data_IF_924666518232
#
_entry.id   IF_924666518232
#
_cell.length_a   1.000
_cell.length_b   1.000
_cell.length_c   1.000
_cell.angle_alpha   90.00
_cell.angle_beta   90.00
_cell.angle_gamma   90.00
#
_symmetry.space_group_name_H-M   'P 1'
#
loop_
_entity.id
_entity.type
_entity.pdbx_description
1 polymer ?
#
# COMPACT_ATOMS: atom_id res chain seq x y z
N UNK A 1 -16.04 -14.53 -5.29
CA UNK A 1 -16.69 -13.46 -4.79
C UNK A 1 -16.89 -13.61 -3.67
N UNK A 2 -16.87 -12.99 -2.43
CA UNK A 2 -16.58 -13.22 -1.09
C UNK A 2 -17.72 -13.81 -0.49
N UNK A 3 -19.10 -13.77 -1.08
CA UNK A 3 -20.41 -14.31 -0.41
C UNK A 3 -20.85 -15.83 -1.21
N UNK A 4 -19.46 -16.20 -2.28
CA UNK A 4 -19.89 -17.24 -2.95
C UNK A 4 -18.91 -18.19 -3.16
N UNK A 5 -18.13 -18.45 -1.73
CA UNK A 5 -17.25 -19.27 -1.60
C UNK A 5 -18.06 -20.32 -0.73
N UNK A 6 -17.94 -21.32 -0.68
CA UNK A 6 -18.65 -22.72 0.26
C UNK A 6 -17.90 -22.03 1.63
N UNK A 7 -16.63 -21.58 1.85
CA UNK A 7 -16.43 -21.41 2.89
C UNK A 7 -16.35 -20.05 3.78
N UNK A 8 -17.29 -19.07 3.27
CA UNK A 8 -17.03 -17.76 3.30
C UNK A 8 -17.90 -16.99 4.96
N UNK A 9 -17.20 -16.42 5.51
CA UNK A 9 -17.16 -16.17 7.01
C UNK A 9 -18.09 -16.14 7.66
N UNK A 10 -19.37 -15.08 6.37
CA UNK A 10 -20.71 -14.89 6.90
C UNK A 10 -21.91 -15.78 6.90
N UNK A 11 -21.63 -16.94 6.96
CA UNK A 11 -22.49 -18.27 6.90
C UNK A 11 -23.70 -18.13 5.89
N UNK A 12 -23.43 -17.45 5.06
CA UNK A 12 -24.17 -17.20 3.86
C UNK A 12 -24.49 -18.47 3.24
N UNK A 13 -25.20 -19.57 2.59
CA UNK A 13 -25.62 -20.14 1.81
C UNK A 13 -26.06 -19.89 0.19
N UNK A 14 -25.70 -20.04 -0.75
CA UNK A 14 -26.33 -20.14 -2.39
C UNK A 14 -27.31 -19.49 -2.09
N UNK A 15 -28.38 -20.42 -1.51
CA UNK A 15 -29.48 -20.15 -1.40
C UNK A 15 -30.41 -19.20 -0.71
N UNK A 16 -29.47 -18.86 0.17
CA UNK A 16 -29.85 -17.19 1.59
C UNK A 16 -29.53 -16.13 0.60
N UNK A 17 -28.51 -15.97 -0.45
CA UNK A 17 -28.00 -15.21 -1.63
C UNK A 17 -29.23 -15.24 -2.22
N UNK A 18 -29.67 -15.79 -2.61
CA UNK A 18 -30.94 -15.85 -4.06
C UNK A 18 -32.16 -16.12 -3.53
N UNK A 19 -32.29 -16.52 -2.32
CA UNK A 19 -33.54 -16.48 -2.14
C UNK A 19 -34.02 -16.42 -0.33
N UNK A 20 -33.43 -15.52 0.30
CA UNK A 20 -33.55 -15.82 1.67
C UNK A 20 -34.18 -14.24 2.05
N UNK A 21 -34.12 -13.38 1.03
CA UNK A 21 -34.14 -12.06 1.55
C UNK A 21 -33.42 -11.29 2.09
N UNK A 22 -32.49 -11.19 2.07
CA UNK A 22 -31.04 -10.69 3.29
C UNK A 22 -30.80 -9.29 2.29
N UNK A 23 -30.54 -8.54 3.72
CA UNK A 23 -30.23 -7.53 3.49
C UNK A 23 -28.67 -7.10 4.55
N UNK A 24 -27.73 -6.66 3.22
CA UNK A 24 -26.53 -6.76 3.19
C UNK A 24 -25.78 -5.15 3.29
N UNK A 25 -25.27 -4.68 4.37
CA UNK A 25 -24.66 -3.77 4.85
C UNK A 25 -23.19 -3.43 4.11
N UNK A 26 -22.74 -2.66 3.27
CA UNK A 26 -21.32 -2.85 3.02
C UNK A 26 -20.61 -1.39 3.60
N UNK A 27 -19.58 -1.40 3.61
CA UNK A 27 -18.80 -0.27 4.19
C UNK A 27 -18.37 0.79 3.01
N UNK A 28 -18.51 -0.04 1.94
CA UNK A 28 -18.47 1.55 0.80
C UNK A 28 -19.32 2.85 0.96
N UNK A 29 -18.39 3.46 1.03
CA UNK A 29 -18.95 5.32 1.30
C UNK A 29 -19.13 5.76 -0.48
N UNK A 30 -20.14 6.32 -0.42
CA UNK A 30 -20.44 6.40 -2.05
C UNK A 30 -19.42 7.68 -2.41
N UNK A 31 -19.51 8.73 -1.90
CA UNK A 31 -18.84 9.95 -1.71
C UNK A 31 -17.36 9.35 -2.31
N UNK A 32 -16.43 9.01 -0.81
CA UNK A 32 -15.10 7.96 -1.25
C UNK A 32 -15.36 7.44 -2.63
N UNK A 33 -16.04 6.43 -2.91
CA UNK A 33 -15.91 5.63 -4.13
C UNK A 33 -15.93 6.19 -5.53
N UNK A 34 -16.87 7.54 -5.49
CA UNK A 34 -17.38 8.28 -6.80
C UNK A 34 -15.83 9.08 -6.52
N UNK A 35 -15.37 9.86 -5.68
CA UNK A 35 -14.28 10.21 -5.87
C UNK A 35 -12.98 9.18 -6.29
N UNK A 36 -12.79 8.10 -5.88
CA UNK A 36 -11.80 7.27 -6.34
C UNK A 36 -12.09 6.60 -8.13
N UNK A 37 -12.97 6.90 -8.50
CA UNK A 37 -13.53 6.60 -9.64
C UNK A 37 -13.45 7.76 -10.48
N UNK A 38 -13.50 9.27 -9.97
CA UNK A 38 -13.52 10.18 -11.02
C UNK A 38 -11.63 10.29 -10.80
N UNK A 39 -11.10 10.34 -10.42
CA UNK A 39 -9.86 10.37 -9.92
C UNK A 39 -8.93 9.22 -11.00
N UNK A 40 -9.05 8.40 -11.41
CA UNK A 40 -9.04 7.22 -12.03
C UNK A 40 -9.37 7.18 -13.08
N UNK A 41 -10.51 7.88 -13.56
CA UNK A 41 -11.26 8.08 -14.96
C UNK A 41 -10.65 9.19 -15.49
N UNK A 42 -9.88 10.57 -14.52
CA UNK A 42 -9.05 11.64 -15.11
C UNK A 42 -7.87 11.02 -15.39
N UNK A 43 -7.07 10.08 -14.32
CA UNK A 43 -5.85 9.38 -14.89
C UNK A 43 -5.74 8.82 -15.90
N UNK A 44 -6.76 7.86 -16.49
CA UNK A 44 -6.81 7.21 -18.04
C UNK A 44 -6.92 7.79 -18.55
N UNK A 45 -7.76 8.77 -18.98
CA UNK A 45 -7.93 10.04 -19.76
C UNK A 45 -6.64 10.93 -20.60
N UNK A 46 -5.45 10.48 -19.84
CA UNK A 46 -3.95 10.38 -20.50
C UNK A 46 -3.26 9.69 -20.18
N UNK A 47 -3.61 8.46 -20.03
CA UNK A 47 -2.55 7.60 -20.57
C UNK A 47 -2.84 6.59 -21.42
N UNK A 48 -1.79 5.65 -21.60
CA UNK A 48 -2.02 4.72 -23.20
C UNK A 48 -3.07 3.63 -23.09
N UNK A 49 -3.58 2.85 -24.10
CA UNK A 49 -5.28 2.10 -23.99
C UNK A 49 -4.93 1.05 -23.38
N UNK A 50 -3.65 0.37 -23.24
CA UNK A 50 -3.21 -0.92 -23.02
C UNK A 50 -3.39 -0.40 -20.78
N UNK A 51 -2.74 0.75 -20.41
CA UNK A 51 -2.95 0.68 -19.21
C UNK A 51 -4.00 0.39 -18.11
N UNK A 52 -4.28 0.18 -16.82
CA UNK A 52 -5.43 0.13 -15.78
C UNK A 52 -4.73 1.29 -14.91
N UNK A 53 -5.64 1.73 -13.90
CA UNK A 53 -5.20 2.13 -12.78
C UNK A 53 -6.06 1.49 -11.37
N UNK A 54 -5.76 1.67 -10.11
CA UNK A 54 -6.61 0.77 -9.64
C UNK A 54 -6.25 2.04 -8.24
N UNK A 55 -7.43 1.86 -7.27
CA UNK A 55 -7.60 2.53 -6.00
C UNK A 55 -8.04 1.74 -5.18
N UNK A 56 -7.70 1.67 -3.83
CA UNK A 56 -8.12 0.84 -2.71
C UNK A 56 -7.60 1.87 -1.47
N UNK A 57 -9.26 2.47 -0.84
CA UNK A 57 -9.15 2.80 0.33
C UNK A 57 -9.74 2.92 1.91
N UNK A 58 -9.14 2.91 2.89
CA UNK A 58 -9.06 1.98 4.01
C UNK A 58 -9.20 2.79 4.89
N UNK A 59 -10.05 2.54 5.95
CA UNK A 59 -10.75 3.40 6.95
C UNK A 59 -9.40 2.60 8.19
N UNK A 60 -8.46 3.93 8.85
CA UNK A 60 -7.62 3.02 9.70
C UNK A 60 -8.08 2.70 11.00
N UNK A 61 -8.92 3.44 11.16
CA UNK A 61 -9.37 3.08 12.79
C UNK A 61 -10.66 1.48 12.73
N UNK A 62 -11.07 1.51 11.59
CA UNK A 62 -11.82 -0.02 11.08
C UNK A 62 -11.68 -1.00 10.46
N UNK A 63 -10.58 -0.65 9.57
CA UNK A 63 -10.23 -1.78 8.28
C UNK A 63 -11.22 -1.77 7.33
N UNK A 64 -12.08 -1.29 7.36
CA UNK A 64 -13.25 -0.88 6.35
C UNK A 64 -12.71 -0.31 5.17
N UNK A 65 -12.84 -1.27 4.23
CA UNK A 65 -12.70 -0.83 2.68
C UNK A 65 -13.81 0.32 2.33
N UNK A 66 -13.44 1.60 2.49
CA UNK A 66 -14.65 2.96 1.98
C UNK A 66 -14.50 2.79 0.25
N UNK A 67 -13.52 2.38 -0.40
CA UNK A 67 -13.18 2.83 -1.88
C UNK A 67 -12.85 1.39 -2.52
N UNK A 68 -13.08 1.22 -3.48
CA UNK A 68 -12.30 0.44 -4.37
C UNK A 68 -12.71 0.51 -6.17
N UNK A 69 -11.44 0.50 -6.60
CA UNK A 69 -12.05 1.25 -8.11
C UNK A 69 -11.07 0.66 -9.35
N UNK A 70 -11.00 0.32 -10.38
CA UNK A 70 -10.13 -0.13 -11.11
C UNK A 70 -10.70 1.00 -12.26
N UNK A 71 -9.90 1.41 -13.50
CA UNK A 71 -9.98 2.00 -15.06
C UNK A 71 -10.95 1.40 -15.74
N UNK A 72 -10.81 0.01 -16.10
CA UNK A 72 -11.60 -0.74 -16.84
C UNK A 72 -12.13 -1.53 -16.39
N UNK A 73 -13.62 -1.10 -17.80
CA UNK A 73 -15.18 -1.38 -17.06
C UNK A 73 -15.34 -3.01 -16.72
N UNK A 74 -16.04 -3.06 -15.58
CA UNK A 74 -16.14 -4.53 -14.96
C UNK A 74 -17.08 -5.30 -16.45
N UNK A 75 -17.16 -6.30 -17.17
CA UNK A 75 -17.51 -6.68 -17.82
C UNK A 75 -16.67 -8.06 -18.70
N UNK A 76 -17.75 -8.83 -19.98
CA UNK A 76 -17.26 -9.29 -21.18
C UNK A 76 -16.69 -9.09 -21.88
N UNK A 77 -17.32 -7.60 -22.23
CA UNK A 77 -17.28 -7.06 -23.98
C UNK A 77 -15.88 -6.80 -24.04
N UNK A 78 -15.66 -5.92 -25.50
CA UNK A 78 -14.42 -5.29 -26.06
C UNK A 78 -13.67 -4.38 -25.26
N UNK A 79 -12.76 -4.25 -24.46
CA UNK A 79 -12.58 -3.22 -23.35
C UNK A 79 -12.98 -3.41 -22.14
N UNK A 80 -13.87 -4.76 -21.72
CA UNK A 80 -13.72 -4.78 -20.43
C UNK A 80 -13.22 -6.17 -19.44
N UNK A 81 -13.00 -6.09 -18.52
CA UNK A 81 -12.45 -7.98 -17.93
C UNK A 81 -13.87 -7.84 -16.75
N UNK A 82 -13.93 -9.28 -16.09
CA UNK A 82 -13.82 -9.72 -15.47
C UNK A 82 -13.22 -9.75 -13.93
N UNK A 83 -11.48 -9.38 -14.11
CA UNK A 83 -10.47 -9.33 -13.01
C UNK A 83 -10.54 -8.71 -12.49
N UNK A 84 -10.62 -8.85 -11.17
CA UNK A 84 -10.62 -7.72 -10.04
C UNK A 84 -9.20 -7.35 -9.84
N UNK A 85 -8.46 -6.30 -10.23
CA UNK A 85 -6.99 -6.05 -10.33
C UNK A 85 -6.74 -5.45 -8.80
N UNK A 86 -7.67 -4.88 -8.22
CA UNK A 86 -7.33 -4.25 -6.60
C UNK A 86 -7.65 -5.18 -5.48
N UNK A 87 -7.86 -6.77 -5.78
CA UNK A 87 -7.68 -8.28 -4.93
C UNK A 87 -6.90 -8.84 -5.52
N UNK A 88 -6.32 -8.60 -6.51
CA UNK A 88 -5.62 -9.52 -7.24
C UNK A 88 -5.86 -11.16 -7.46
N UNK A 89 -7.11 -11.15 -7.83
CA UNK A 89 -8.13 -12.02 -8.10
C UNK A 89 -7.42 -12.91 -9.26
N UNK A 90 -7.27 -13.67 -9.75
CA UNK A 90 -7.20 -15.00 -10.94
C UNK A 90 -5.52 -14.82 -10.61
N UNK A 91 -4.40 -14.06 -9.80
CA UNK A 91 -3.21 -14.24 -10.13
C UNK A 91 -2.75 -13.03 -10.62
N UNK A 92 -3.60 -11.91 -10.95
CA UNK A 92 -3.00 -10.82 -11.07
C UNK A 92 -2.38 -9.54 -10.17
N UNK A 93 -1.42 -10.42 -9.20
CA UNK A 93 -0.55 -9.48 -8.70
C UNK A 93 0.28 -8.62 -9.25
N UNK A 94 0.79 -7.87 -8.74
CA UNK A 94 1.83 -6.57 -8.99
C UNK A 94 3.07 -6.13 -8.53
N UNK A 95 4.35 -6.39 -8.88
CA UNK A 95 5.20 -6.16 -8.44
C UNK A 95 4.98 -4.55 -7.59
N UNK A 96 5.57 -4.52 -6.42
CA UNK A 96 5.17 -3.45 -5.24
C UNK A 96 6.49 -2.84 -5.61
N UNK A 97 7.54 -3.12 -6.23
CA UNK A 97 8.53 -1.91 -6.45
C UNK A 97 9.05 -1.49 -4.56
N UNK A 98 9.45 -0.12 -4.91
CA UNK A 98 10.05 0.52 -3.88
C UNK A 98 9.16 0.92 -2.57
N UNK A 99 7.15 0.61 -2.84
CA UNK A 99 7.02 0.60 -1.58
C UNK A 99 7.29 -0.28 -0.47
N UNK A 100 8.00 -1.64 -0.50
CA UNK A 100 8.34 -2.34 0.39
C UNK A 100 9.40 -2.08 0.92
N UNK A 101 9.97 -0.94 0.86
CA UNK A 101 11.05 -0.22 1.57
C UNK A 101 10.51 0.47 3.09
N UNK A 102 9.63 0.66 3.40
CA UNK A 102 8.43 0.82 4.40
C UNK A 102 8.58 -0.48 5.50
N UNK A 103 8.39 -1.53 4.66
CA UNK A 103 8.51 -3.00 6.04
C UNK A 103 9.97 -2.70 6.23
N UNK A 104 10.85 -3.34 5.44
CA UNK A 104 12.16 -2.72 5.75
C UNK A 104 12.69 -1.49 6.64
N UNK A 105 12.33 -0.38 6.29
CA UNK A 105 12.24 0.75 6.94
C UNK A 105 11.39 0.21 8.91
N UNK A 106 10.54 -0.30 8.64
CA UNK A 106 9.66 -0.62 10.21
C UNK A 106 10.60 -2.00 10.51
N UNK A 107 11.24 -2.79 10.38
CA UNK A 107 11.88 -3.53 10.70
C UNK A 107 13.28 -3.63 11.37
N UNK A 108 13.76 -2.58 10.34
CA UNK A 108 15.33 -1.81 10.76
C UNK A 108 15.13 -1.05 12.55
N UNK A 109 13.74 -0.18 12.52
CA UNK A 109 13.67 0.44 13.72
C UNK A 109 13.31 -0.32 14.84
N UNK A 110 12.24 -1.43 14.54
CA UNK A 110 12.08 -2.63 15.72
C UNK A 110 13.65 -3.47 16.06
N UNK A 111 14.63 -3.50 15.03
CA UNK A 111 15.89 -4.14 15.53
C UNK A 111 16.38 -3.10 16.54
N UNK A 112 15.72 -1.74 16.52
CA UNK A 112 16.75 -0.22 17.22
C UNK A 112 17.55 0.35 16.42
N UNK A 113 17.71 0.21 14.89
CA UNK A 113 18.44 0.96 14.23
C UNK A 113 17.50 2.18 14.41
N UNK A 114 18.68 3.48 14.40
CA UNK A 114 17.70 4.75 14.40
C UNK A 114 17.74 5.06 12.80
N UNK A 115 16.77 5.79 12.38
CA UNK A 115 16.68 6.62 10.99
C UNK A 115 17.54 7.32 10.99
N UNK A 116 18.50 7.65 11.73
CA UNK A 116 19.62 8.59 11.22
C UNK A 116 20.89 7.98 11.23
N UNK A 117 21.18 6.95 11.51
CA UNK A 117 22.21 5.90 11.31
C UNK A 117 22.68 5.99 9.50
N UNK A 118 23.88 6.42 9.51
CA UNK A 118 24.61 6.47 8.09
C UNK A 118 24.52 5.08 7.42
N UNK A 119 24.14 5.17 5.85
CA UNK A 119 23.69 4.23 5.23
C UNK A 119 24.59 4.49 3.95
N UNK A 120 25.34 3.54 3.13
CA UNK A 120 26.32 3.98 2.05
C UNK A 120 24.73 3.73 0.78
N UNK A 121 24.19 4.69 0.14
CA UNK A 121 23.65 4.98 -1.21
C UNK A 121 24.49 5.22 -1.85
N UNK A 122 25.95 5.00 -2.28
CA UNK A 122 26.39 4.92 -3.65
C UNK A 122 26.10 3.98 -4.46
N UNK A 123 26.08 4.31 -5.89
CA UNK A 123 26.17 3.24 -7.21
C UNK A 123 26.70 3.61 -8.09
N UNK A 124 27.08 2.66 -8.52
CA UNK A 124 26.58 1.34 -8.54
C UNK A 124 26.70 0.20 -7.80
N UNK A 125 26.32 -0.21 -6.65
CA UNK A 125 26.53 -1.36 -5.89
C UNK A 125 27.04 -2.70 -6.74
N UNK A 126 28.19 -3.04 -6.47
CA UNK A 126 28.56 -4.15 -7.64
C UNK A 126 28.82 -5.25 -6.91
N UNK A 127 28.73 -6.27 -7.73
CA UNK A 127 28.43 -7.62 -7.31
C UNK A 127 29.31 -8.24 -6.40
N UNK A 128 28.94 -8.82 -5.31
CA UNK A 128 29.98 -9.44 -4.16
C UNK A 128 30.20 -8.44 -3.13
N UNK A 129 30.31 -7.15 -3.17
CA UNK A 129 29.76 -6.27 -2.51
C UNK A 129 28.37 -6.29 -1.44
N UNK A 130 28.73 -5.99 -0.20
CA UNK A 130 27.47 -6.51 1.00
C UNK A 130 26.37 -7.61 0.47
N UNK A 131 27.19 -8.59 -0.24
CA UNK A 131 26.40 -10.04 -0.34
C UNK A 131 25.68 -9.64 -2.08
N UNK A 132 26.06 -8.46 -2.10
CA UNK A 132 25.37 -8.44 -3.41
C UNK A 132 24.95 -9.53 -4.83
N UNK A 133 24.20 -10.18 -5.27
CA UNK A 133 24.13 -11.24 -6.10
C UNK A 133 24.94 -10.96 -7.75
N UNK A 134 24.60 -9.52 -7.74
CA UNK A 134 24.93 -9.09 -9.16
C UNK A 134 25.28 -7.73 -9.11
N UNK A 135 25.03 -6.76 -9.94
CA UNK A 135 25.47 -5.35 -10.07
C UNK A 135 23.95 -4.87 -9.62
N UNK A 136 23.93 -3.61 -8.60
CA UNK A 136 22.53 -2.84 -8.60
C UNK A 136 22.58 -1.17 -8.83
N UNK A 137 21.26 -0.61 -9.28
CA UNK A 137 22.06 0.66 -9.42
C UNK A 137 20.44 1.49 -8.93
N UNK A 138 20.88 2.76 -8.16
CA UNK A 138 19.62 3.30 -7.81
C UNK A 138 18.87 4.28 -9.12
N UNK A 139 17.80 4.81 -9.52
CA UNK A 139 17.15 5.21 -10.37
C UNK A 139 17.66 5.76 -11.33
N UNK A 140 17.71 6.24 -12.60
CA UNK A 140 18.43 6.69 -13.42
C UNK A 140 20.20 6.92 -13.24
N UNK A 141 20.63 5.29 -12.45
CA UNK A 141 22.20 5.33 -12.48
C UNK A 141 22.59 6.27 -11.26
N UNK A 142 21.50 7.54 -10.46
CA UNK A 142 21.93 8.30 -9.51
C UNK A 142 22.91 7.54 -8.13
N UNK A 143 24.49 8.35 -8.27
CA UNK A 143 25.08 8.17 -7.25
C UNK A 143 24.46 9.38 -5.72
N UNK A 144 24.36 8.73 -4.68
CA UNK A 144 23.62 9.64 -3.68
C UNK A 144 24.83 9.77 -2.12
N UNK A 145 25.86 9.09 -2.51
CA UNK A 145 26.50 8.99 -1.69
C UNK A 145 26.16 8.39 -0.57
N UNK A 146 27.17 8.91 0.92
CA UNK A 146 26.19 8.72 2.21
C UNK A 146 25.32 9.25 2.80
N UNK A 147 24.09 8.83 3.10
CA UNK A 147 23.31 9.24 3.55
C UNK A 147 22.99 8.63 4.94
N UNK A 148 21.25 9.71 5.82
CA UNK A 148 20.64 8.83 6.59
C UNK A 148 19.65 7.88 6.26
N UNK A 149 19.31 7.10 7.12
CA UNK A 149 18.02 5.79 6.33
C UNK A 149 16.85 6.58 6.28
N UNK A 150 16.89 7.81 7.30
CA UNK A 150 15.83 8.97 6.70
C UNK A 150 15.97 9.53 5.15
N UNK A 151 17.17 10.50 5.01
CA UNK A 151 17.14 10.66 4.00
C UNK A 151 16.90 9.27 2.65
N UNK A 152 17.78 8.02 2.74
CA UNK A 152 17.55 7.53 1.44
C UNK A 152 16.33 6.58 1.75
N UNK A 153 15.21 6.89 2.96
CA UNK A 153 13.58 6.67 2.31
C UNK A 153 13.19 7.89 1.40
N UNK A 154 13.40 8.91 1.88
CA UNK A 154 12.97 10.06 0.92
C UNK A 154 13.07 10.03 -0.34
N UNK A 155 14.16 9.60 -0.80
CA UNK A 155 14.98 9.61 -2.25
C UNK A 155 14.71 8.35 -2.98
N UNK A 156 14.17 7.11 -2.19
CA UNK A 156 14.40 6.18 -2.37
C UNK A 156 15.85 5.23 -3.08
N UNK A 157 16.62 5.28 -2.33
CA UNK A 157 17.83 5.07 -2.93
C UNK A 157 17.80 2.96 -2.75
N UNK A 158 17.76 2.66 -4.03
CA UNK A 158 18.39 1.21 -4.03
C UNK A 158 19.05 0.66 -3.27
N UNK A 159 20.37 1.13 -3.79
CA UNK A 159 21.34 0.48 -3.18
C UNK A 159 21.77 0.57 -1.49
N UNK A 160 21.29 1.94 -1.21
CA UNK A 160 21.09 1.85 0.57
C UNK A 160 20.31 0.84 0.99
N UNK A 161 18.76 0.80 1.07
CA UNK A 161 18.11 -0.30 0.75
C UNK A 161 18.45 -1.22 0.72
N UNK A 162 19.09 -2.18 0.12
CA UNK A 162 19.38 -3.34 -0.07
C UNK A 162 20.74 -3.55 0.59
N UNK A 163 21.97 -2.63 0.87
CA UNK A 163 22.72 -2.72 2.04
C UNK A 163 21.77 -2.70 3.77
N UNK A 164 20.80 -2.27 3.87
CA UNK A 164 19.92 -1.99 4.95
C UNK A 164 19.29 -3.17 5.27
N UNK A 165 18.61 -4.13 3.52
CA UNK A 165 17.68 -4.99 4.55
C UNK A 165 19.10 -6.15 4.74
N UNK A 166 19.59 -6.18 3.82
CA UNK A 166 20.95 -7.29 4.16
C UNK A 166 21.48 -7.25 5.54
N UNK A 167 21.75 -6.09 5.92
CA UNK A 167 22.34 -5.93 7.60
C UNK A 167 21.29 -6.37 8.57
N UNK A 168 19.53 -6.04 8.10
CA UNK A 168 19.05 -6.64 9.22
C UNK A 168 18.46 -7.96 8.95
N UNK A 169 19.37 -8.64 8.06
CA UNK A 169 18.72 -10.05 7.47
C UNK A 169 17.72 -9.90 6.18
N UNK A 170 17.64 -10.46 4.90
CA UNK A 170 16.84 -11.03 4.40
C UNK A 170 15.08 -10.88 3.79
N UNK A 171 15.42 -11.89 5.33
CA UNK A 171 13.89 -12.64 5.64
C UNK A 171 12.77 -11.27 6.80
N UNK A 172 13.80 -10.62 7.39
CA UNK A 172 13.06 -9.02 8.18
C UNK A 172 11.95 -8.31 7.27
N UNK A 173 12.18 -8.01 5.78
CA UNK A 173 11.42 -7.50 5.21
C UNK A 173 10.45 -7.68 5.07
N UNK A 174 10.14 -9.40 4.42
CA UNK A 174 8.74 -10.14 3.90
C UNK A 174 8.47 -10.54 5.10
N UNK A 175 8.86 -10.71 6.38
CA UNK A 175 7.79 -11.29 7.32
C UNK A 175 7.35 -10.10 7.74
N UNK A 176 7.74 -8.75 8.23
CA UNK A 176 7.33 -7.73 8.48
C UNK A 176 6.03 -7.02 7.87
N UNK A 177 6.63 -7.64 6.20
CA UNK A 177 5.22 -6.93 5.20
C UNK A 177 3.93 -7.92 5.77
N UNK A 178 4.29 -9.10 6.15
CA UNK A 178 3.42 -9.94 6.06
C UNK A 178 2.47 -10.15 7.51
N UNK A 179 3.67 -9.36 8.82
CA UNK A 179 2.91 -8.94 9.87
C UNK A 179 2.17 -8.01 9.63
N UNK A 180 2.34 -6.66 8.83
CA UNK A 180 1.60 -5.47 8.78
C UNK A 180 0.02 -6.03 8.21
N UNK A 181 0.10 -6.92 7.30
CA UNK A 181 -1.25 -7.66 6.57
C UNK A 181 -0.76 -7.74 5.32
N UNK A 182 0.27 -8.08 4.14
CA UNK A 182 0.59 -8.56 3.01
C UNK A 182 0.61 -10.06 3.19
N UNK A 183 -0.54 -10.78 2.29
CA UNK A 183 -0.61 -12.09 2.45
C UNK A 183 -0.21 -13.02 1.21
N UNK A 184 0.40 -12.10 -0.06
CA UNK A 184 0.31 -12.74 -0.85
C UNK A 184 1.68 -13.53 -0.82
N UNK A 185 2.11 -14.68 -1.43
CA UNK A 185 3.11 -14.97 -1.32
C UNK A 185 5.13 -14.17 -1.86
N UNK A 186 5.51 -14.38 -1.04
CA UNK A 186 6.74 -13.68 -0.71
C UNK A 186 7.89 -14.57 -0.37
N UNK A 187 9.25 -14.22 -1.30
CA UNK A 187 10.09 -14.80 -1.47
C UNK A 187 11.51 -14.15 -0.35
N UNK A 188 12.11 -14.41 0.79
CA UNK A 188 13.38 -14.09 1.37
C UNK A 188 14.25 -13.46 0.60
N UNK A 189 14.37 -13.12 -0.31
CA UNK A 189 15.75 -13.22 -1.18
C UNK A 189 15.97 -11.56 -1.19
N UNK A 190 17.92 -11.35 -1.45
CA UNK A 190 18.35 -10.26 -1.46
C UNK A 190 17.61 -8.64 -1.93
N UNK A 191 16.59 -8.95 -2.64
CA UNK A 191 16.03 -7.66 -3.43
C UNK A 191 14.50 -7.94 -2.89
N UNK A 192 14.50 -8.59 -2.06
CA UNK A 192 12.99 -8.19 -1.57
C UNK A 192 12.21 -7.14 -0.96
N UNK A 193 13.58 -6.12 -0.58
CA UNK A 193 13.30 -4.90 -0.46
C UNK A 193 12.78 -4.03 -1.30
N UNK A 194 12.91 -4.29 -2.59
CA UNK A 194 12.33 -3.55 -3.83
C UNK A 194 11.12 -4.11 -4.14
N UNK A 195 10.73 -5.02 -3.69
CA UNK A 195 8.98 -5.00 -3.52
C UNK A 195 8.90 -6.29 -4.98
N UNK A 196 10.11 -7.45 -5.14
CA UNK A 196 9.52 -8.29 -6.44
C UNK A 196 9.19 -8.93 -6.36
N UNK A 197 7.98 -9.35 -5.43
CA UNK A 197 6.88 -9.94 -4.69
C UNK A 197 5.55 -9.03 -5.87
N UNK A 198 4.73 -9.78 -5.86
CA UNK A 198 3.85 -9.56 -6.52
C UNK A 198 2.43 -9.53 -5.32
N UNK A 199 1.82 -8.28 -5.60
CA UNK A 199 1.03 -7.83 -4.44
C UNK A 199 -0.38 -7.14 -5.00
N UNK A 200 -1.24 -6.86 -3.81
CA UNK A 200 -2.73 -6.17 -4.48
C UNK A 200 -2.85 -4.53 -3.66
N UNK A 201 -3.33 -3.80 -4.35
CA UNK A 201 -3.85 -2.49 -3.45
C UNK A 201 -4.58 -2.77 -2.33
N UNK A 202 -5.56 -4.14 -2.37
CA UNK A 202 -6.24 -4.37 -1.01
C UNK A 202 -5.34 -4.00 0.14
N UNK A 203 -4.25 -5.24 0.15
CA UNK A 203 -3.49 -5.53 0.92
C UNK A 203 -2.29 -5.09 1.15
N UNK A 204 -1.81 -4.33 0.01
CA UNK A 204 -0.65 -2.90 0.54
C UNK A 204 -1.51 -1.72 1.02
N UNK A 205 -2.91 -1.16 1.18
CA UNK A 205 -3.53 -0.20 1.73
C UNK A 205 -3.77 -0.55 3.38
N UNK A 206 -3.94 -1.90 3.22
CA UNK A 206 -4.16 -2.52 4.50
C UNK A 206 -3.04 -2.68 5.27
N UNK A 207 -1.55 -2.74 4.81
CA UNK A 207 -0.55 -3.14 5.69
C UNK A 207 -0.06 -1.73 5.91
N UNK A 208 -0.70 -0.69 5.34
CA UNK A 208 -0.13 0.71 5.70
C UNK A 208 -1.34 1.46 6.32
N UNK A 209 -2.34 1.20 6.27
CA UNK A 209 -3.15 1.35 7.57
C UNK A 209 -2.42 0.80 9.08
N UNK A 210 -2.35 -0.54 9.02
CA UNK A 210 -1.46 -0.93 10.20
C UNK A 210 -0.50 -0.14 10.66
N UNK A 211 0.52 0.32 9.50
CA UNK A 211 1.83 1.30 9.82
C UNK A 211 0.30 2.63 10.59
N UNK A 212 -0.34 3.15 9.93
CA UNK A 212 -1.17 4.22 10.27
C UNK A 212 -1.97 4.20 11.38
N UNK A 213 -2.23 3.66 11.83
CA UNK A 213 -2.99 2.90 13.27
C UNK A 213 -2.30 2.67 14.25
N UNK A 214 -0.84 3.14 14.46
CA UNK A 214 0.00 3.06 15.75
C UNK A 214 0.66 1.18 15.64
N UNK A 215 0.22 0.33 14.51
CA UNK A 215 0.63 -0.68 14.78
C UNK A 215 -0.34 -2.00 14.78
N UNK A 216 -1.32 -1.61 14.82
CA UNK A 216 -2.80 -2.21 15.19
C UNK A 216 -3.42 -2.83 13.88
N UNK A 217 -3.16 -4.21 13.78
CA UNK A 217 -3.61 -4.87 12.11
C UNK A 217 -5.29 -5.17 12.44
N UNK A 218 -6.03 -4.43 11.16
CA UNK A 218 -7.48 -5.33 11.25
C UNK A 218 -7.51 -6.02 10.05
N UNK A 219 -8.37 -6.59 9.88
CA UNK A 219 -8.54 -7.61 8.62
C UNK A 219 -9.68 -6.74 7.86
N UNK A 220 -9.15 -6.45 6.26
CA UNK A 220 -10.30 -5.61 5.06
C UNK A 220 -10.77 -6.37 5.50
N UNK A 221 -12.74 -5.35 5.74
CA UNK A 221 -13.51 -5.60 5.77
C UNK A 221 -14.38 -5.00 4.45
N UNK A 222 -15.59 -5.68 3.64
CA UNK A 222 -16.53 -5.19 2.56
C UNK A 222 -17.84 -5.01 3.40
N UNK A 223 -18.06 -6.03 3.81
CA UNK A 223 -19.24 -6.44 4.49
C UNK A 223 -19.37 -6.01 6.10
N UNK A 224 -20.10 -5.47 6.50
CA UNK A 224 -20.33 -4.58 7.73
C UNK A 224 -21.23 -5.35 8.43
N UNK A 225 -22.65 -5.96 7.79
CA UNK A 225 -23.45 -6.54 8.50
C UNK A 225 -24.68 -7.23 7.27
N UNK A 226 -25.41 -7.96 7.94
CA UNK A 226 -26.22 -9.43 6.73
C UNK A 226 -27.76 -9.14 7.77
N UNK A 227 -28.52 -8.67 7.66
CA UNK A 227 -29.79 -9.35 8.37
C UNK A 227 -30.38 -9.78 7.38
N UNK A 228 -31.63 -10.96 8.20
CA UNK A 228 -32.35 -12.11 6.85
C UNK A 228 -33.66 -10.79 6.75
N UNK A 229 -33.88 -11.95 6.59
CA UNK A 229 -35.94 -11.47 5.79
C UNK A 229 -36.65 -10.70 7.13
N UNK A 230 -36.44 -11.55 8.45
CA UNK A 230 -37.18 -10.85 9.73
C UNK A 230 -36.71 -10.10 9.87
N UNK A 231 -35.20 -9.45 9.70
CA UNK A 231 -34.60 -7.96 10.48
C UNK A 231 -33.32 -8.84 11.65
N UNK A 232 -33.10 -10.40 11.28
CA UNK A 232 -32.49 -10.65 12.77
C UNK A 232 -30.96 -10.94 11.76
N UNK A 233 -29.94 -10.52 12.89
CA UNK A 233 -28.93 -10.35 12.57
C UNK A 233 -28.01 -11.68 12.23
N UNK A 234 -27.41 -11.91 11.44
CA UNK A 234 -27.07 -12.98 10.71
C UNK A 234 -25.40 -12.88 11.03
N UNK A 235 -24.97 -11.71 10.39
CA UNK A 235 -23.38 -11.32 10.63
C UNK A 235 -23.56 -9.41 10.78
N UNK A 236 -22.54 -9.25 11.66
CA UNK A 236 -21.33 -9.98 12.43
C UNK A 236 -22.27 -11.70 14.01
N UNK A 237 -21.84 -12.11 13.93
CA UNK A 237 -22.59 -13.20 15.21
C UNK A 237 -21.67 -12.73 16.85
N UNK A 238 -20.77 -11.90 16.45
CA UNK A 238 -20.47 -10.81 18.04
C UNK A 238 -19.93 -9.55 17.61
N UNK A 239 -19.99 -8.27 18.16
CA UNK A 239 -19.79 -6.93 17.80
C UNK A 239 -17.68 -7.46 17.93
N UNK A 240 -17.00 -7.14 17.46
CA UNK A 240 -15.78 -6.35 17.81
C UNK A 240 -14.76 -6.78 16.49
N UNK A 241 -14.10 -6.04 15.75
CA UNK A 241 -12.76 -6.22 15.14
C UNK A 241 -11.84 -5.49 16.32
N UNK A 242 -11.31 -5.44 17.25
CA UNK A 242 -10.55 -4.55 17.86
C UNK A 242 -9.08 -4.51 17.19
N UNK A 243 -9.05 -5.28 16.15
CA UNK A 243 -7.57 -5.43 16.09
C UNK A 243 -6.72 -6.12 16.42
N UNK A 244 -5.56 -6.26 15.80
CA UNK A 244 -4.87 -7.17 16.84
C UNK A 244 -3.14 -6.26 16.77
N UNK A 245 -2.85 -5.62 17.54
CA UNK A 245 -1.21 -4.76 17.79
C UNK A 245 0.38 -6.07 16.76
N UNK A 246 0.05 -5.88 16.39
CA UNK A 246 1.19 -6.39 15.35
C UNK A 246 2.67 -6.06 15.30
N UNK A 247 2.71 -4.56 15.73
CA UNK A 247 3.83 -3.92 15.72
C UNK A 247 4.01 -2.49 17.09
N UNK A 248 4.56 -2.48 17.49
CA UNK A 248 4.89 -1.66 18.40
C UNK A 248 4.94 -0.38 18.14
N UNK A 249 3.57 0.72 19.15
CA UNK A 249 3.56 1.73 18.72
C UNK A 249 4.68 3.01 18.21
N UNK A 250 5.32 2.67 19.20
CA UNK A 250 6.95 3.66 19.16
C UNK A 250 7.46 3.57 17.61
N UNK A 251 7.67 2.03 16.76
CA UNK A 251 8.16 1.57 16.22
C UNK A 251 7.30 2.42 14.81
N UNK A 252 5.90 1.65 14.67
CA UNK A 252 5.23 2.57 13.66
C UNK A 252 4.99 4.06 13.93
N UNK A 253 4.98 4.59 14.94
CA UNK A 253 5.29 5.62 14.64
C UNK A 253 6.80 6.35 14.04
N UNK A 254 7.44 5.96 14.77
CA UNK A 254 9.28 6.34 14.06
C UNK A 254 8.88 6.32 12.49
N UNK A 255 8.83 5.14 12.38
CA UNK A 255 8.61 4.59 10.65
C UNK A 255 7.27 5.67 9.93
N UNK A 256 6.15 5.89 10.44
CA UNK A 256 5.62 7.16 10.10
C UNK A 256 6.48 8.59 9.66
N UNK A 257 7.03 8.95 10.97
CA UNK A 257 7.75 10.14 10.75
C UNK A 257 8.65 10.11 9.75
N UNK A 258 9.38 9.12 9.33
CA UNK A 258 10.56 9.25 8.12
C UNK A 258 9.41 9.38 7.23
N UNK A 259 8.45 8.28 6.86
CA UNK A 259 7.46 7.77 5.49
C UNK A 259 7.31 9.42 5.45
N UNK A 260 6.70 10.16 6.11
CA UNK A 260 6.44 11.44 6.10
C UNK A 260 7.43 12.76 4.94
N UNK A 261 8.86 12.14 5.28
CA UNK A 261 9.79 12.78 3.99
C UNK A 261 9.84 12.19 3.40
N UNK A 262 9.10 11.69 2.40
CA UNK A 262 8.71 11.24 1.20
C UNK A 262 7.79 11.97 0.55
N UNK A 263 7.28 12.84 1.52
CA UNK A 263 6.29 14.05 0.47
C UNK A 263 7.10 15.31 0.82
N UNK A 264 7.86 15.44 2.09
CA UNK A 264 7.86 16.82 2.56
C UNK A 264 9.74 17.29 2.28
N UNK A 265 10.67 16.37 2.35
CA UNK A 265 12.06 16.46 1.80
C UNK A 265 11.82 16.86 0.35
N UNK A 266 13.01 17.71 0.18
CA UNK A 266 12.82 18.73 -0.87
C UNK A 266 13.38 17.76 -2.49
N UNK A 267 13.87 16.31 -2.03
CA UNK A 267 14.66 16.27 -3.40
C UNK A 267 13.46 14.48 -2.69
N UNK A 268 12.19 14.66 -2.26
CA UNK A 268 11.33 13.19 -1.97
C UNK A 268 10.71 12.85 -2.68
N UNK A 269 10.53 11.53 -2.87
CA UNK A 269 9.65 11.19 -4.38
C UNK A 269 8.70 11.21 -4.53
N UNK A 270 7.32 11.96 -3.78
CA UNK A 270 5.84 12.27 -3.41
C UNK A 270 5.79 13.77 -3.56
N UNK A 271 6.71 14.51 -3.45
CA UNK A 271 6.59 15.40 -2.74
C UNK A 271 5.46 16.52 -3.65
N UNK A 272 5.04 16.18 -5.27
CA UNK A 272 4.15 16.11 -6.06
C UNK A 272 2.96 16.09 -5.64
N UNK A 273 3.02 15.07 -4.54
CA UNK A 273 1.96 14.40 -4.09
C UNK A 273 0.92 15.23 -2.66
N UNK A 274 1.83 16.00 -2.34
CA UNK A 274 1.10 16.69 -0.91
C UNK A 274 0.25 17.68 -1.56
N UNK A 275 -0.83 17.14 -0.11
CA UNK A 275 -2.21 17.69 0.29
C UNK A 275 -2.57 18.94 -0.57
N UNK A 276 -3.72 19.53 -1.07
CA UNK A 276 -3.82 20.88 -0.93
C UNK A 276 -4.55 21.39 0.57
N UNK A 277 -5.02 20.42 1.11
CA UNK A 277 -5.43 21.07 2.24
C UNK A 277 -4.22 21.61 3.48
N UNK A 278 -2.91 20.82 2.93
CA UNK A 278 -2.34 21.16 3.97
C UNK A 278 -2.66 19.68 4.83
N UNK A 279 -3.05 18.76 5.01
CA UNK A 279 -3.40 17.60 5.28
C UNK A 279 -2.20 16.67 5.60
N UNK A 280 -1.72 16.49 6.92
CA UNK A 280 0.00 15.59 7.10
C UNK A 280 -0.24 14.25 6.42
N UNK A 281 0.68 13.84 5.44
CA UNK A 281 0.50 12.83 4.88
C UNK A 281 1.88 11.81 4.62
N UNK A 282 2.46 10.41 5.24
CA UNK A 282 3.12 9.42 5.05
C UNK A 282 2.83 8.46 3.92
N UNK A 283 4.02 8.02 3.03
CA UNK A 283 3.71 6.95 2.51
C UNK A 283 5.33 6.53 1.83
N UNK A 284 5.02 5.71 0.41
CA UNK A 284 5.96 5.26 -0.43
C UNK A 284 5.81 5.29 -1.32
N UNK A 285 5.91 5.69 -2.52
CA UNK A 285 6.06 5.55 -3.87
C UNK A 285 6.94 4.21 -4.41
N UNK A 286 6.20 3.40 -5.89
CA UNK A 286 6.96 2.12 -6.01
C UNK A 286 7.00 2.52 -7.43
N UNK A 287 8.19 1.76 -7.86
CA UNK A 287 8.46 1.09 -9.13
C UNK A 287 9.06 -0.07 -9.21
N UNK A 288 8.52 -0.77 -10.34
CA UNK A 288 8.87 -1.96 -10.86
C UNK A 288 10.03 -2.04 -11.46
N UNK A 289 11.00 -3.35 -11.19
CA UNK A 289 12.20 -2.72 -11.89
C UNK A 289 12.12 -2.83 -13.73
N UNK A 290 11.14 -3.40 -14.31
CA UNK A 290 10.58 -3.55 -15.28
C UNK A 290 9.57 -2.25 -15.88
N UNK A 291 10.03 -1.07 -15.00
CA UNK A 291 8.52 0.06 -15.51
C UNK A 291 6.99 -0.38 -15.70
N UNK A 292 6.69 -1.67 -15.60
CA UNK A 292 5.72 -2.32 -15.86
C UNK A 292 4.48 -1.58 -14.51
N UNK A 293 4.99 -1.24 -13.30
CA UNK A 293 4.03 -0.55 -12.45
C UNK A 293 4.75 0.22 -11.69
N UNK A 294 3.50 0.87 -11.04
CA UNK A 294 3.73 2.57 -11.00
C UNK A 294 2.62 2.37 -9.64
N UNK A 295 3.68 2.77 -8.38
CA UNK A 295 2.36 2.58 -6.61
C UNK A 295 3.09 4.22 -6.39
N UNK A 296 2.14 4.44 -5.57
CA UNK A 296 2.04 5.37 -4.41
C UNK A 296 1.16 4.40 -3.14
N UNK A 297 1.69 4.43 -2.51
CA UNK A 297 1.03 3.81 -1.06
C UNK A 297 1.62 4.85 -0.42
N UNK A 298 0.08 5.65 0.52
CA UNK A 298 0.37 6.50 1.53
C UNK A 298 -0.88 6.48 2.72
N UNK A 299 -0.66 7.09 3.39
CA UNK A 299 -1.76 7.55 4.34
C UNK A 299 -2.20 8.68 5.34
N UNK A 300 -3.40 9.03 5.87
CA UNK A 300 -3.11 10.71 6.46
C UNK A 300 -3.21 9.00 8.24
N UNK A 301 -3.85 10.29 9.18
CA UNK A 301 -4.16 9.44 10.40
C UNK A 301 -5.56 8.71 10.31
N UNK A 302 -6.27 8.73 9.21
CA UNK A 302 -7.63 8.13 9.60
C UNK A 302 -7.68 7.69 8.45
N UNK A 303 -7.17 7.94 7.06
CA UNK A 303 -7.19 7.25 5.79
C UNK A 303 -5.83 6.28 5.04
N UNK A 304 -5.78 5.12 4.73
CA UNK A 304 -4.66 4.44 3.97
C UNK A 304 -5.21 4.55 2.53
N UNK A 305 -4.55 4.70 1.76
CA UNK A 305 -4.70 4.33 0.44
C UNK A 305 -3.73 3.85 -0.60
N UNK A 306 -3.75 3.28 -1.16
CA UNK A 306 -2.70 2.54 -2.44
C UNK A 306 -3.65 2.95 -3.31
N UNK A 307 -2.57 3.53 -4.43
CA UNK A 307 -2.44 4.06 -6.05
C UNK A 307 -1.94 3.33 -6.69
N UNK A 308 -2.19 2.60 -7.95
CA UNK A 308 -1.26 2.04 -9.01
C UNK A 308 -1.87 2.75 -10.19
N UNK A 309 -0.92 2.12 -11.35
CA UNK A 309 -0.91 2.20 -12.29
C UNK A 309 0.09 1.21 -12.83
N UNK A 310 -0.19 0.63 -14.35
CA UNK A 310 0.75 -0.01 -15.22
C UNK A 310 -0.02 -0.64 -15.91
N UNK A 311 0.49 -1.82 -16.50
CA UNK A 311 0.38 -2.32 -17.30
C UNK A 311 -0.52 -3.90 -17.04
N UNK A 312 -1.96 -4.21 -16.89
CA UNK A 312 -2.26 -5.33 -16.33
C UNK A 312 -1.86 -6.90 -16.64
N UNK A 313 -0.92 -6.75 -17.40
CA UNK A 313 -0.45 -8.17 -17.89
C UNK A 313 0.94 -8.51 -17.66
N UNK A 314 1.55 -7.31 -17.20
CA UNK A 314 3.06 -7.29 -16.74
C UNK A 314 4.39 -6.94 -17.61
N UNK A 315 3.61 -7.21 -18.77
CA UNK A 315 4.35 -7.10 -19.85
C UNK A 315 4.90 -5.76 -20.37
N UNK A 316 4.40 -5.62 -20.43
CA UNK A 316 4.29 -3.75 -21.44
C UNK A 316 5.30 -2.77 -20.64
N UNK A 317 6.25 -2.65 -20.59
CA UNK A 317 7.20 -1.26 -20.26
C UNK A 317 6.45 -0.19 -20.14
N UNK A 318 6.02 1.08 -19.68
CA UNK A 318 5.62 2.02 -19.64
C UNK A 318 6.57 3.29 -19.45
N UNK A 319 5.61 4.47 -19.54
CA UNK A 319 6.95 5.69 -19.77
C UNK A 319 7.49 5.76 -17.81
N UNK A 320 8.96 5.70 -18.57
CA UNK A 320 9.71 6.03 -17.47
C UNK A 320 9.53 7.57 -16.24
N UNK A 321 8.81 8.42 -16.87
CA UNK A 321 8.36 9.23 -16.02
C UNK A 321 6.70 9.03 -15.34
N UNK A 322 6.40 7.83 -15.75
CA UNK A 322 4.93 7.73 -15.08
C UNK A 322 5.41 7.70 -13.88
N UNK A 323 4.23 8.00 -12.81
CA UNK A 323 3.75 7.81 -11.81
C UNK A 323 2.70 7.51 -10.76
N UNK A 324 2.29 7.58 -9.89
CA UNK A 324 0.80 7.37 -9.41
C UNK A 324 0.76 8.58 -8.71
N UNK A 325 1.64 9.37 -8.48
CA UNK A 325 1.20 10.82 -7.72
C UNK A 325 0.13 11.16 -7.49
N UNK A 326 -0.08 11.61 -9.01
CA UNK A 326 -1.30 12.29 -9.86
C UNK A 326 -2.61 11.85 -8.91
N UNK A 327 -2.11 10.93 -9.79
CA UNK A 327 -3.81 9.24 -9.40
C UNK A 327 -3.89 9.60 -7.80
N UNK A 328 -2.90 8.96 -6.81
CA UNK A 328 -3.21 9.25 -5.33
C UNK A 328 -3.86 10.66 -5.08
N UNK A 329 -3.05 11.45 -5.09
CA UNK A 329 -3.29 12.99 -5.32
C UNK A 329 -4.24 13.59 -5.36
N UNK A 330 -5.08 13.47 -6.37
CA UNK A 330 -6.39 13.45 -6.66
C UNK A 330 -7.66 13.10 -6.27
N UNK A 331 -7.11 11.78 -5.99
CA UNK A 331 -8.18 10.97 -4.72
C UNK A 331 -7.87 11.51 -3.35
N UNK A 332 -6.76 11.89 -2.84
CA UNK A 332 -7.00 12.13 -1.43
C UNK A 332 -7.03 13.65 -0.96
N UNK A 333 -7.07 14.13 -2.25
CA UNK A 333 -7.64 15.88 -2.38
C UNK A 333 -8.92 15.81 -2.19
N UNK A 334 -9.76 15.19 -3.04
CA UNK A 334 -11.39 14.76 -2.80
C UNK A 334 -11.52 14.23 -1.23
N UNK A 335 -11.55 13.36 -0.82
CA UNK A 335 -11.78 12.61 0.30
C UNK A 335 -11.33 13.21 1.51
N UNK A 336 -10.24 14.40 1.41
CA UNK A 336 -10.11 15.15 2.61
C UNK A 336 -10.53 16.47 2.62
N UNK A 337 -11.22 16.79 1.11
CA UNK A 337 -11.80 17.86 1.02
C UNK A 337 -12.80 18.86 2.29
N UNK A 338 -12.69 19.86 2.91
CA UNK A 338 -13.62 20.16 3.83
C UNK A 338 -13.54 19.45 5.22
N UNK A 339 -12.64 18.32 5.34
CA UNK A 339 -12.39 17.60 6.60
C UNK A 339 -11.33 18.53 7.35
N UNK A 340 -11.80 18.31 8.76
CA UNK A 340 -10.38 19.56 9.90
C UNK A 340 -9.08 18.48 9.58
N UNK A 341 -7.90 19.04 10.10
CA UNK A 341 -6.90 18.73 10.02
C UNK A 341 -6.61 17.45 10.63
N UNK A 342 -5.90 16.82 10.63
CA UNK A 342 -5.32 15.63 11.80
C UNK A 342 -4.23 15.79 11.55
N UNK A 343 -3.48 15.48 12.28
CA UNK A 343 -2.13 15.28 13.18
C UNK A 343 -1.78 13.77 13.27
N UNK A 344 -0.44 13.21 12.91
CA UNK A 344 -0.36 12.16 13.57
C UNK A 344 -0.52 12.06 15.32
N UNK A 345 -0.38 11.17 15.82
CA UNK A 345 0.37 11.05 17.02
C UNK A 345 1.55 11.24 17.27
N UNK A 346 1.33 12.07 18.33
CA UNK A 346 3.40 12.24 18.92
C UNK A 346 3.55 11.42 20.14
N UNK A 347 4.22 10.36 19.42
CA UNK A 347 4.83 9.13 20.25
C UNK A 347 6.07 9.16 20.59
N UNK A 348 7.08 8.88 21.70
CA UNK A 348 8.06 9.17 22.23
C UNK A 348 9.19 8.25 21.21
N UNK A 349 10.12 8.21 20.64
CA UNK A 349 11.35 7.18 19.80
C UNK A 349 11.51 5.74 20.56
N UNK A 350 11.05 4.61 20.03
CA UNK A 350 11.73 3.70 20.68
C UNK A 350 13.47 3.56 20.52
N UNK A 351 13.81 2.74 21.71
CA UNK A 351 15.39 2.80 22.42
C UNK A 351 16.16 2.16 20.78
N UNK A 352 16.89 3.04 20.60
CA UNK A 352 18.22 2.81 19.46
C UNK A 352 19.37 2.11 19.78
N UNK A 353 20.07 1.32 19.30
CA UNK A 353 21.87 1.09 19.70
C UNK A 353 22.58 1.64 19.41
#
# INVERSE_FOLDING_TARGET
SLLFDENNPYGCSYADLFKGGLTIYTSLDPELQDAAQAAVDNQRANMADNLDASIVAIDVATGQVKAMTRGVPYGQGEGESQVNIATGDGGTGRQAGSTFKAFTLAAAIEQGISPQTLVDCTSPLKKGQDGAPEDFENFNGNDYGIQTIQSATAISSNTGYLRLSNSIGQASTTEMASRLGVTSPMQPVYTATEGVADVNPLEMASAYATLASGGVKREPTVITKILDRDGNVIWPQEESDTGERVLDEKVAAATTKVLETVFTQSNGTATSARLNSGQPVAGKTGTASSFTDHWLVGYTPSLSCAAWIGDPSGAIETDHGLTANALWKDFMDRATSGKAIENFPTVADPPYN
#
